data_IF_077938053638
#
_entry.id   IF_077938053638
#
_cell.length_a   1.000
_cell.length_b   1.000
_cell.length_c   1.000
_cell.angle_alpha   90.00
_cell.angle_beta   90.00
_cell.angle_gamma   90.00
#
_symmetry.space_group_name_H-M   'P 1'
#
loop_
_entity.id
_entity.type
_entity.pdbx_description
1 polymer ?
#
# COMPACT_ATOMS: atom_id res chain seq x y z
N UNK A 1 -3.04 16.82 -8.63
CA UNK A 1 -2.67 17.10 -7.69
C UNK A 1 -1.19 18.07 -8.08
N UNK A 2 -1.29 18.95 -7.14
CA UNK A 2 -0.01 19.70 -7.32
C UNK A 2 1.27 19.34 -7.68
N UNK A 3 2.15 20.06 -8.64
CA UNK A 3 3.99 19.66 -8.78
C UNK A 3 4.29 19.56 -7.09
N UNK A 4 5.12 18.14 -6.86
CA UNK A 4 5.44 18.56 -5.46
C UNK A 4 4.85 17.46 -4.32
N UNK A 5 3.46 16.94 -4.44
CA UNK A 5 2.84 17.03 -3.60
C UNK A 5 2.63 15.36 -3.14
N UNK A 6 2.53 14.85 -1.85
CA UNK A 6 2.50 13.64 -1.74
C UNK A 6 0.97 13.58 -0.83
N UNK A 7 0.21 12.21 -1.64
CA UNK A 7 -0.85 12.06 -0.91
C UNK A 7 -0.29 10.33 0.07
N UNK A 8 -0.81 10.64 1.44
CA UNK A 8 -0.64 9.26 2.03
C UNK A 8 -2.33 8.63 2.86
N UNK A 9 -2.58 7.60 3.52
CA UNK A 9 -3.55 7.35 4.16
C UNK A 9 -3.56 7.29 5.39
N UNK A 10 -4.24 7.62 6.68
CA UNK A 10 -4.11 7.29 7.72
C UNK A 10 -5.59 7.23 8.11
N UNK A 11 -5.43 5.72 8.94
CA UNK A 11 -6.65 4.66 9.24
C UNK A 11 -7.03 4.83 10.66
N UNK A 12 -8.33 5.77 10.68
CA UNK A 12 -8.81 6.17 12.58
C UNK A 12 -10.02 5.05 12.66
N UNK A 13 -9.78 4.29 14.15
CA UNK A 13 -10.74 3.42 14.67
C UNK A 13 -12.20 4.98 14.83
N UNK A 14 -13.41 4.60 14.45
CA UNK A 14 -14.27 4.99 15.01
C UNK A 14 -15.25 4.72 15.82
N UNK A 15 -16.00 5.01 16.93
CA UNK A 15 -17.00 5.05 17.59
C UNK A 15 -18.37 5.80 17.21
N UNK A 16 -19.23 5.18 17.27
CA UNK A 16 -20.47 5.97 16.86
C UNK A 16 -20.84 6.85 18.04
N UNK A 17 -21.62 7.84 18.01
CA UNK A 17 -22.03 9.07 18.90
C UNK A 17 -23.32 9.47 18.38
N UNK A 18 -23.58 9.85 17.46
CA UNK A 18 -25.09 9.92 16.87
C UNK A 18 -25.09 10.46 15.62
N UNK A 19 -26.74 10.61 15.26
CA UNK A 19 -27.02 10.53 13.60
C UNK A 19 -28.23 9.99 13.52
N UNK A 20 -28.46 8.81 14.09
CA UNK A 20 -29.46 7.77 14.13
C UNK A 20 -29.88 7.42 15.44
N UNK A 21 -31.29 6.90 15.70
CA UNK A 21 -31.89 7.00 17.11
C UNK A 21 -31.04 5.60 17.88
N UNK A 22 -30.37 4.53 16.80
CA UNK A 22 -29.41 3.71 17.30
C UNK A 22 -28.45 3.49 16.76
N UNK A 23 -27.84 2.65 17.77
CA UNK A 23 -26.18 2.16 16.80
C UNK A 23 -26.28 1.01 15.51
N UNK A 24 -27.46 0.58 15.83
CA UNK A 24 -28.01 -0.58 15.01
C UNK A 24 -28.75 -0.32 13.47
N UNK A 25 -29.46 0.64 13.81
CA UNK A 25 -30.24 1.17 12.58
C UNK A 25 -29.06 1.74 11.57
N UNK A 26 -28.31 2.56 12.30
CA UNK A 26 -27.02 3.53 11.80
C UNK A 26 -26.36 2.28 10.98
N UNK A 27 -25.67 1.14 11.51
CA UNK A 27 -25.35 0.50 10.46
C UNK A 27 -25.88 -0.79 9.76
N UNK A 28 -27.69 -0.69 9.91
CA UNK A 28 -28.14 -1.25 8.85
C UNK A 28 -28.25 -0.27 7.80
N UNK A 29 -28.91 0.90 7.78
CA UNK A 29 -28.29 2.19 6.90
C UNK A 29 -27.46 2.21 6.29
N UNK A 30 -26.29 1.75 6.95
CA UNK A 30 -24.68 2.05 6.33
C UNK A 30 -24.03 0.39 5.37
N UNK A 31 -24.55 -0.58 5.79
CA UNK A 31 -24.67 -1.73 4.90
C UNK A 31 -25.44 -1.49 3.82
N UNK A 32 -26.70 -0.64 3.96
CA UNK A 32 -27.50 -0.76 2.35
C UNK A 32 -26.55 0.22 1.76
N UNK A 33 -26.19 1.48 2.25
CA UNK A 33 -25.27 2.34 1.30
C UNK A 33 -24.32 1.26 0.60
N UNK A 34 -23.44 0.44 1.78
CA UNK A 34 -22.22 -0.27 1.31
C UNK A 34 -22.71 -1.44 -0.07
N UNK A 35 -24.16 -1.78 0.06
CA UNK A 35 -24.24 -2.86 -1.33
C UNK A 35 -24.74 -2.00 -2.45
N UNK A 36 -25.53 -0.61 -2.12
CA UNK A 36 -25.56 0.11 -3.36
C UNK A 36 -24.43 0.99 -4.36
N UNK A 37 -23.37 1.19 -3.08
CA UNK A 37 -21.52 1.07 -3.84
C UNK A 37 -21.35 0.77 -4.58
N UNK A 38 -21.45 -0.91 -4.03
CA UNK A 38 -20.94 -2.20 -5.10
C UNK A 38 -21.99 -2.05 -6.68
N UNK A 39 -22.90 -2.02 -6.05
CA UNK A 39 -24.02 -2.14 -7.37
C UNK A 39 -23.64 -0.43 -8.73
N UNK A 40 -23.42 0.57 -8.05
CA UNK A 40 -22.45 2.34 -8.77
C UNK A 40 -21.49 1.44 -9.26
N UNK A 41 -20.41 1.04 -8.87
CA UNK A 41 -19.14 0.75 -8.95
C UNK A 41 -19.44 -0.31 -10.22
N UNK A 42 -20.30 -1.32 -9.87
CA UNK A 42 -20.29 -2.57 -11.29
C UNK A 42 -20.94 -2.09 -12.31
N UNK A 43 -22.51 -1.37 -12.11
CA UNK A 43 -23.03 -0.75 -13.33
C UNK A 43 -22.25 0.87 -14.26
N UNK A 44 -21.10 1.39 -13.71
CA UNK A 44 -20.31 2.11 -13.87
C UNK A 44 -19.46 1.48 -15.09
N UNK A 45 -19.08 0.36 -14.43
CA UNK A 45 -17.97 -0.38 -15.43
C UNK A 45 -18.68 -0.71 -16.73
N UNK A 46 -19.62 -1.50 -16.34
CA UNK A 46 -20.32 -1.99 -17.51
C UNK A 46 -21.42 -1.11 -18.25
N UNK A 47 -21.66 0.38 -17.86
CA UNK A 47 -21.70 1.18 -18.84
C UNK A 47 -20.75 1.74 -19.93
N UNK A 48 -19.48 1.49 -18.82
CA UNK A 48 -18.39 2.26 -19.55
C UNK A 48 -17.60 1.50 -20.94
N UNK A 49 -17.75 0.09 -20.56
CA UNK A 49 -17.17 -0.87 -21.62
C UNK A 49 -18.44 -0.96 -22.42
N UNK A 50 -19.55 -1.14 -22.50
CA UNK A 50 -20.72 -0.80 -23.24
C UNK A 50 -20.30 0.00 -24.21
N UNK A 51 -20.46 1.44 -23.87
CA UNK A 51 -20.24 2.82 -24.56
C UNK A 51 -18.70 2.53 -25.67
N UNK A 52 -17.99 2.53 -24.88
CA UNK A 52 -16.56 1.79 -25.71
C UNK A 52 -16.61 0.82 -27.09
N UNK A 53 -17.16 -0.52 -26.20
CA UNK A 53 -17.58 -1.73 -27.48
C UNK A 53 -18.55 -0.91 -28.73
N UNK A 54 -19.59 -0.26 -28.45
CA UNK A 54 -20.53 -0.33 -29.27
C UNK A 54 -20.09 1.33 -30.05
N UNK A 55 -18.84 2.15 -29.32
CA UNK A 55 -17.97 3.02 -30.25
C UNK A 55 -17.16 2.83 -31.46
N UNK A 56 -16.90 1.61 -30.86
CA UNK A 56 -15.50 0.96 -31.81
C UNK A 56 -16.43 -0.15 -32.91
N UNK A 57 -17.57 -0.29 -32.94
CA UNK A 57 -18.21 -1.03 -34.09
C UNK A 57 -18.86 -0.37 -34.65
N UNK A 58 -19.54 0.73 -34.14
CA UNK A 58 -19.62 1.78 -35.00
C UNK A 58 -18.34 2.62 -36.05
N UNK A 59 -17.15 3.32 -35.27
CA UNK A 59 -16.09 2.92 -36.09
C UNK A 59 -15.60 2.18 -37.27
N UNK A 60 -15.83 0.55 -36.79
CA UNK A 60 -15.90 0.16 -37.93
C UNK A 60 -16.85 -0.52 -39.16
N UNK A 61 -18.04 0.39 -39.40
CA UNK A 61 -19.14 0.21 -39.99
C UNK A 61 -19.12 1.89 -40.92
N UNK A 62 -18.57 3.09 -40.21
CA UNK A 62 -18.45 4.44 -40.66
C UNK A 62 -17.15 5.08 -40.56
N UNK A 63 -16.34 4.65 -40.03
CA UNK A 63 -14.84 5.44 -39.64
C UNK A 63 -14.72 6.10 -39.12
N UNK A 64 -15.37 6.37 -38.12
CA UNK A 64 -16.50 7.84 -36.88
C UNK A 64 -16.30 7.12 -35.67
N UNK A 65 -15.59 7.40 -34.83
CA UNK A 65 -16.25 6.69 -33.11
C UNK A 65 -17.55 7.77 -32.47
N UNK A 66 -18.01 7.10 -31.97
CA UNK A 66 -19.88 8.00 -31.82
C UNK A 66 -18.77 9.17 -30.84
N UNK A 67 -19.94 9.97 -30.70
CA UNK A 67 -19.71 11.46 -30.05
C UNK A 67 -20.28 11.36 -28.78
N UNK A 68 -19.98 11.54 -27.97
CA UNK A 68 -20.31 11.95 -26.49
C UNK A 68 -21.39 12.83 -26.30
N UNK A 69 -21.33 14.24 -26.86
CA UNK A 69 -22.55 15.00 -26.92
C UNK A 69 -23.90 14.86 -27.55
N UNK A 70 -23.45 14.10 -28.94
CA UNK A 70 -24.37 13.80 -29.87
C UNK A 70 -25.23 12.64 -29.34
N UNK A 71 -24.99 11.50 -28.83
CA UNK A 71 -25.55 10.21 -28.53
C UNK A 71 -26.19 10.82 -27.06
N UNK A 72 -25.84 11.46 -26.16
CA UNK A 72 -26.06 11.40 -25.01
C UNK A 72 -26.69 12.63 -24.11
N UNK A 73 -26.46 13.89 -25.11
CA UNK A 73 -26.30 15.29 -24.55
C UNK A 73 -25.76 15.69 -23.48
N UNK A 74 -24.72 15.27 -23.20
CA UNK A 74 -23.54 15.64 -21.69
C UNK A 74 -22.35 15.93 -22.44
N UNK A 75 -21.54 16.69 -21.85
CA UNK A 75 -20.33 16.90 -22.65
C UNK A 75 -19.48 15.98 -22.04
N UNK A 76 -19.50 15.42 -21.35
CA UNK A 76 -18.37 14.03 -20.70
C UNK A 76 -19.62 12.79 -20.62
N UNK A 77 -19.25 11.55 -20.90
CA UNK A 77 -19.60 10.40 -20.97
C UNK A 77 -19.75 9.93 -19.28
N UNK A 78 -18.92 10.28 -18.12
CA UNK A 78 -19.39 10.13 -16.79
C UNK A 78 -20.38 10.82 -15.94
N UNK A 79 -20.83 11.99 -16.59
CA UNK A 79 -21.83 12.81 -16.35
C UNK A 79 -23.20 12.19 -17.01
N UNK A 80 -23.35 11.79 -18.03
CA UNK A 80 -24.63 10.83 -18.50
C UNK A 80 -24.43 9.81 -17.74
N UNK A 81 -23.32 9.36 -17.27
CA UNK A 81 -24.09 7.95 -15.95
C UNK A 81 -24.31 8.39 -14.79
N UNK A 82 -23.62 9.40 -14.54
CA UNK A 82 -24.37 9.99 -13.01
C UNK A 82 -25.67 10.36 -13.35
N UNK A 83 -26.14 10.85 -14.02
CA UNK A 83 -27.51 11.52 -14.19
C UNK A 83 -28.51 9.83 -14.06
N UNK A 84 -27.96 9.16 -14.99
CA UNK A 84 -28.42 7.25 -15.48
C UNK A 84 -29.21 6.77 -13.82
N UNK A 85 -27.54 6.73 -13.19
CA UNK A 85 -27.56 6.35 -11.67
C UNK A 85 -28.24 7.27 -10.67
N UNK A 86 -28.63 8.44 -10.42
CA UNK A 86 -29.01 9.84 -9.48
C UNK A 86 -30.55 9.16 -9.21
N UNK A 87 -31.23 8.63 -10.13
CA UNK A 87 -32.67 8.09 -9.19
C UNK A 87 -32.77 6.38 -8.73
N UNK A 88 -31.66 5.75 -9.46
CA UNK A 88 -31.84 4.66 -8.56
C UNK A 88 -31.20 4.69 -7.45
N UNK A 89 -30.08 5.75 -7.16
CA UNK A 89 -29.54 6.02 -5.55
C UNK A 89 -29.67 7.10 -5.02
N UNK A 90 -30.37 7.05 -4.92
CA UNK A 90 -31.35 8.41 -4.18
C UNK A 90 -30.81 8.61 -2.68
N UNK A 91 -30.63 7.58 -1.85
CA UNK A 91 -30.31 7.38 -0.98
C UNK A 91 -29.04 7.98 -0.71
N UNK A 92 -27.81 7.68 -1.10
CA UNK A 92 -26.52 8.23 -1.14
C UNK A 92 -26.50 10.11 -1.28
N UNK A 93 -25.48 10.14 -0.53
CA UNK A 93 -25.27 11.84 -0.77
C UNK A 93 -24.54 12.01 -1.85
N UNK A 94 -24.87 13.13 -3.25
CA UNK A 94 -25.15 12.86 -4.19
C UNK A 94 -23.28 13.37 -4.48
N UNK A 95 -22.53 13.24 -3.48
CA UNK A 95 -20.92 14.00 -4.20
C UNK A 95 -20.47 12.90 -3.56
N UNK A 96 -20.72 11.85 -2.83
CA UNK A 96 -20.47 10.66 -2.53
C UNK A 96 -20.93 9.63 -3.65
N UNK A 97 -21.88 9.61 -4.68
CA UNK A 97 -21.97 8.89 -5.33
C UNK A 97 -21.20 9.02 -6.24
N UNK A 98 -20.70 10.75 -6.60
CA UNK A 98 -20.24 11.10 -7.76
C UNK A 98 -18.48 10.32 -7.74
N UNK A 99 -18.15 10.46 -6.33
CA UNK A 99 -16.73 10.00 -5.52
C UNK A 99 -16.79 8.58 -6.14
N UNK A 100 -17.79 7.26 -6.22
CA UNK A 100 -18.11 6.25 -6.31
C UNK A 100 -17.76 5.80 -7.98
N UNK A 101 -18.15 6.66 -8.46
CA UNK A 101 -18.69 6.39 -10.39
C UNK A 101 -17.14 7.29 -10.39
N UNK A 102 -16.53 8.03 -10.26
CA UNK A 102 -15.21 8.29 -10.73
C UNK A 102 -14.17 7.27 -10.42
N UNK A 103 -14.15 6.70 -9.10
CA UNK A 103 -13.13 5.81 -8.47
C UNK A 103 -13.46 4.14 -9.95
N UNK A 104 -14.96 4.07 -9.91
CA UNK A 104 -14.95 2.92 -11.09
C UNK A 104 -14.24 3.33 -12.57
N UNK A 105 -14.60 4.80 -12.54
CA UNK A 105 -14.43 5.12 -14.20
C UNK A 105 -13.02 5.54 -14.29
N UNK A 106 -12.24 5.47 -12.88
CA UNK A 106 -10.49 5.49 -13.02
C UNK A 106 -9.98 3.97 -13.28
N UNK A 107 -10.50 3.29 -12.47
CA UNK A 107 -10.30 1.47 -12.27
C UNK A 107 -10.43 1.14 -14.36
N UNK A 108 -11.78 1.15 -14.63
CA UNK A 108 -11.92 1.56 -16.09
C UNK A 108 -10.95 1.94 -17.38
N UNK A 109 -10.43 3.13 -17.12
CA UNK A 109 -9.97 3.28 -17.81
C UNK A 109 -8.45 2.91 -17.71
N UNK A 110 -7.38 2.83 -16.66
CA UNK A 110 -6.85 2.28 -16.65
C UNK A 110 -6.43 0.38 -17.01
N UNK A 111 -7.57 0.17 -17.66
CA UNK A 111 -7.71 -1.71 -17.59
C UNK A 111 -8.23 -1.94 -18.89
N UNK A 112 -8.75 -0.45 -19.81
CA UNK A 112 -9.71 -0.26 -21.32
C UNK A 112 -9.14 -1.20 -22.16
N UNK A 113 -7.87 -0.83 -22.36
CA UNK A 113 -7.03 -1.18 -23.71
C UNK A 113 -7.24 -2.74 -23.36
N UNK A 114 -6.93 -3.36 -22.67
CA UNK A 114 -6.57 -4.78 -22.37
C UNK A 114 -7.79 -5.66 -22.19
N UNK A 115 -8.80 -4.87 -21.51
CA UNK A 115 -10.38 -5.41 -21.79
C UNK A 115 -10.66 -5.35 -23.28
N UNK A 116 -10.76 -4.28 -24.09
CA UNK A 116 -11.03 -4.09 -25.23
C UNK A 116 -10.29 -4.90 -26.23
N UNK A 117 -9.10 -5.54 -25.66
CA UNK A 117 -8.11 -6.57 -26.46
C UNK A 117 -8.75 -7.92 -26.28
N UNK A 118 -9.57 -8.09 -25.68
CA UNK A 118 -9.58 -9.91 -24.76
C UNK A 118 -8.39 -9.85 -23.74
N UNK A 119 -7.64 -9.24 -23.80
CA UNK A 119 -6.71 -9.90 -22.77
C UNK A 119 -6.99 -9.79 -21.05
N UNK A 120 -7.88 -9.42 -20.81
CA UNK A 120 -8.23 -9.22 -19.36
C UNK A 120 -10.04 -9.50 -19.35
N UNK A 121 -10.56 -9.56 -18.61
CA UNK A 121 -11.77 -9.63 -18.55
C UNK A 121 -12.17 -8.46 -17.52
N UNK A 122 -13.41 -7.83 -17.93
CA UNK A 122 -13.98 -6.66 -17.42
C UNK A 122 -14.02 -6.55 -15.66
N UNK A 123 -13.17 -6.18 -14.72
CA UNK A 123 -12.97 -5.75 -13.46
C UNK A 123 -14.10 -5.59 -12.88
N UNK A 124 -14.79 -6.59 -11.91
CA UNK A 124 -15.65 -6.54 -10.83
C UNK A 124 -15.68 -6.21 -9.58
N UNK A 125 -16.38 -5.53 -8.74
CA UNK A 125 -16.73 -5.40 -7.71
C UNK A 125 -17.38 -6.18 -6.68
N UNK A 126 -16.60 -6.91 -5.65
CA UNK A 126 -17.36 -7.81 -4.27
C UNK A 126 -18.14 -6.84 -3.46
N UNK A 127 -18.97 -7.60 -2.87
CA UNK A 127 -19.22 -7.10 -1.56
C UNK A 127 -18.73 -5.91 -0.59
N UNK A 128 -17.76 -6.18 -0.22
CA UNK A 128 -17.22 -5.94 1.07
C UNK A 128 -16.59 -4.56 0.36
N UNK A 129 -17.05 -4.04 -0.58
CA UNK A 129 -16.31 -2.65 -0.61
C UNK A 129 -16.48 -1.00 0.43
N UNK A 130 -15.44 -0.51 0.35
CA UNK A 130 -15.67 0.40 1.49
C UNK A 130 -16.56 1.62 0.64
N UNK A 131 -16.93 2.18 1.49
CA UNK A 131 -17.61 3.37 1.19
C UNK A 131 -17.23 4.67 1.06
N UNK A 132 -16.78 5.21 -0.61
CA UNK A 132 -15.96 6.39 -0.87
C UNK A 132 -17.06 7.58 -0.80
N UNK A 133 -15.98 8.43 0.15
CA UNK A 133 -16.62 9.58 0.92
C UNK A 133 -15.41 10.74 0.14
N UNK A 134 -16.08 11.47 -0.67
CA UNK A 134 -15.90 12.74 -1.07
C UNK A 134 -15.65 13.69 -0.03
N UNK A 135 -14.09 14.26 -0.33
CA UNK A 135 -13.95 15.16 1.09
C UNK A 135 -14.57 16.34 1.60
N UNK A 136 -15.68 16.94 0.72
CA UNK A 136 -16.46 17.54 1.30
C UNK A 136 -17.73 17.56 2.21
N UNK A 137 -17.72 15.80 2.16
CA UNK A 137 -18.67 15.31 3.11
C UNK A 137 -18.34 14.57 4.01
N UNK A 138 -16.75 14.53 4.87
CA UNK A 138 -16.14 14.81 6.07
C UNK A 138 -15.76 15.66 6.31
N UNK A 139 -16.54 15.89 7.78
CA UNK A 139 -15.96 16.99 8.32
C UNK A 139 -15.19 16.91 9.76
N UNK A 140 -13.42 16.92 9.94
CA UNK A 140 -12.85 16.90 10.79
C UNK A 140 -13.50 17.98 12.29
N UNK A 141 -13.05 17.25 13.38
CA UNK A 141 -13.72 18.62 14.25
C UNK A 141 -12.66 17.60 15.52
N UNK A 142 -12.22 18.74 16.77
CA UNK A 142 -11.66 18.88 17.21
C UNK A 142 -11.40 19.51 18.32
N UNK A 143 -11.68 19.96 19.69
CA UNK A 143 -11.98 20.39 21.30
C UNK A 143 -10.30 20.42 21.72
N UNK A 144 -9.70 19.75 21.41
CA UNK A 144 -7.92 20.13 22.20
C UNK A 144 -8.08 18.56 22.64
N UNK A 145 -9.11 18.15 23.17
CA UNK A 145 -9.16 16.64 23.91
C UNK A 145 -9.57 15.33 23.33
N UNK A 146 -10.62 16.06 22.77
CA UNK A 146 -11.41 14.98 22.21
C UNK A 146 -11.18 15.61 20.65
N UNK A 147 -11.97 13.85 19.79
CA UNK A 147 -11.34 14.60 18.44
C UNK A 147 -12.65 13.77 17.64
N UNK A 148 -13.49 14.06 16.55
CA UNK A 148 -14.87 12.99 16.44
C UNK A 148 -14.99 13.52 14.72
N UNK A 149 -15.57 13.23 13.85
CA UNK A 149 -15.73 13.22 12.42
C UNK A 149 -17.49 13.42 12.16
N UNK A 150 -17.65 14.11 11.12
CA UNK A 150 -19.41 14.53 11.01
C UNK A 150 -19.64 13.72 9.28
N UNK A 151 -19.77 13.01 8.94
CA UNK A 151 -19.85 12.13 7.80
C UNK A 151 -21.22 12.20 7.10
N UNK A 152 -21.38 13.11 5.88
CA UNK A 152 -22.50 13.43 5.48
C UNK A 152 -22.62 12.13 4.62
N UNK A 153 -23.48 11.26 5.10
CA UNK A 153 -23.21 9.41 4.23
C UNK A 153 -24.41 9.92 3.41
N UNK A 154 -25.83 10.18 3.75
CA UNK A 154 -26.72 10.37 3.36
C UNK A 154 -27.66 11.56 2.35
N UNK A 155 -28.01 11.42 1.43
CA UNK A 155 -28.94 12.58 0.84
C UNK A 155 -30.10 13.01 1.90
N UNK A 156 -29.89 14.19 1.35
CA UNK A 156 -31.30 15.02 2.07
C UNK A 156 -32.70 14.52 2.10
N UNK A 157 -32.82 13.61 0.89
CA UNK A 157 -34.65 13.07 1.05
C UNK A 157 -34.01 11.99 1.65
N UNK A 158 -33.20 11.11 1.97
CA UNK A 158 -33.26 10.17 2.92
C UNK A 158 -33.18 10.25 4.44
N UNK A 159 -32.58 11.46 4.69
CA UNK A 159 -33.07 11.94 6.00
C UNK A 159 -34.42 12.61 6.50
N UNK A 160 -34.58 13.41 5.30
CA UNK A 160 -36.44 13.70 5.47
C UNK A 160 -37.19 12.60 6.14
N UNK A 161 -37.44 11.38 5.18
CA UNK A 161 -38.01 10.46 4.87
C UNK A 161 -37.50 9.56 6.45
N UNK A 162 -36.61 9.34 6.38
CA UNK A 162 -36.20 8.71 7.77
C UNK A 162 -36.36 9.28 9.61
N UNK A 163 -35.99 10.67 9.16
CA UNK A 163 -36.81 12.05 10.39
C UNK A 163 -35.79 11.87 11.03
N UNK A 164 -34.28 11.94 10.34
CA UNK A 164 -32.75 12.15 10.60
C UNK A 164 -33.02 13.72 10.41
N UNK A 165 -32.22 14.54 11.47
CA UNK A 165 -31.84 15.88 11.51
C UNK A 165 -30.48 16.52 11.67
N UNK A 166 -29.59 15.37 11.70
CA UNK A 166 -28.38 15.69 11.57
C UNK A 166 -27.31 14.82 10.56
N UNK A 167 -26.25 15.02 10.43
CA UNK A 167 -24.87 13.82 9.81
C UNK A 167 -24.78 12.60 11.03
N UNK A 168 -24.13 11.70 10.28
CA UNK A 168 -23.35 10.74 10.96
C UNK A 168 -22.31 11.02 11.79
N UNK A 169 -22.32 11.11 13.30
CA UNK A 169 -21.04 11.44 14.08
C UNK A 169 -20.16 9.83 14.85
N UNK A 170 -19.02 10.17 14.26
CA UNK A 170 -18.42 9.27 15.20
C UNK A 170 -16.79 9.93 16.25
N UNK A 171 -16.76 9.37 17.16
CA UNK A 171 -15.67 10.14 17.85
C UNK A 171 -14.40 9.12 17.24
N UNK A 172 -13.26 9.61 17.34
CA UNK A 172 -12.14 9.21 16.81
C UNK A 172 -11.35 9.34 17.89
N UNK A 173 -10.72 7.74 18.84
CA UNK A 173 -9.89 7.23 19.81
C UNK A 173 -8.46 7.58 19.29
N UNK A 174 -7.69 8.60 19.61
CA UNK A 174 -6.33 8.96 19.07
C UNK A 174 -5.32 7.97 20.03
N UNK A 175 -4.74 6.99 19.09
CA UNK A 175 -3.93 5.76 19.70
C UNK A 175 -2.70 5.95 20.01
N UNK A 176 -2.23 7.29 18.92
CA UNK A 176 -0.51 7.49 18.77
C UNK A 176 -0.13 8.94 18.69
N UNK A 177 0.79 9.22 19.16
CA UNK A 177 1.58 10.68 18.49
C UNK A 177 1.28 11.19 16.97
N UNK A 178 1.32 10.46 16.20
CA UNK A 178 1.18 9.47 14.60
C UNK A 178 0.09 9.95 14.01
N UNK A 179 -1.13 9.81 14.80
CA UNK A 179 -2.47 10.06 14.53
C UNK A 179 -2.55 11.16 14.78
N UNK A 180 -2.58 11.42 16.05
CA UNK A 180 -3.09 13.31 16.95
C UNK A 180 -1.96 14.25 15.75
N UNK A 181 -1.00 14.10 15.20
CA UNK A 181 -0.33 15.01 14.61
C UNK A 181 -1.18 15.17 13.55
N UNK A 182 -1.19 13.95 12.54
CA UNK A 182 -1.66 14.29 11.11
C UNK A 182 -3.30 14.82 11.48
N UNK A 183 -3.61 14.16 12.29
CA UNK A 183 -5.11 15.23 12.67
C UNK A 183 -5.38 16.39 12.56
N UNK A 184 -4.24 16.84 13.62
CA UNK A 184 -4.25 18.61 13.86
C UNK A 184 -3.71 18.96 12.66
N UNK A 185 -2.82 18.59 11.90
CA UNK A 185 -2.18 19.55 10.60
C UNK A 185 -3.50 19.35 9.74
N UNK A 186 -4.41 18.34 10.02
CA UNK A 186 -5.39 18.76 8.70
C UNK A 186 -6.64 19.54 8.94
N UNK A 187 -6.70 19.58 10.65
CA UNK A 187 -7.74 20.75 11.04
C UNK A 187 -6.87 22.40 10.58
N UNK A 188 -5.36 22.29 11.31
CA UNK A 188 -4.89 23.51 10.83
C UNK A 188 -5.05 23.85 9.34
N UNK A 189 -4.98 23.30 8.67
CA UNK A 189 -4.91 23.25 7.18
C UNK A 189 -4.11 23.22 6.54
N UNK A 190 -3.39 22.78 7.35
CA UNK A 190 -0.92 22.47 7.35
C UNK A 190 -1.44 21.35 5.74
N UNK A 191 -2.33 20.31 6.02
CA UNK A 191 -2.29 19.25 5.08
C UNK A 191 -3.69 19.15 4.51
N UNK A 192 -3.63 19.06 3.12
CA UNK A 192 -5.25 18.63 2.36
C UNK A 192 -5.89 17.72 2.80
N UNK A 193 -7.18 17.84 2.79
CA UNK A 193 -7.95 16.41 3.01
C UNK A 193 -8.29 16.00 1.38
N UNK A 194 -7.95 14.77 1.28
CA UNK A 194 -8.30 13.82 0.56
C UNK A 194 -9.97 13.18 0.07
N UNK A 195 -9.57 12.15 -0.42
CA UNK A 195 -10.86 11.37 -0.58
C UNK A 195 -10.61 10.21 0.39
N UNK A 196 -11.94 10.26 1.08
CA UNK A 196 -11.94 9.09 2.54
C UNK A 196 -12.34 7.55 2.09
N UNK A 197 -12.38 6.96 3.20
CA UNK A 197 -13.37 6.03 3.15
C UNK A 197 -13.62 4.97 4.08
N UNK A 198 -14.79 5.21 4.54
CA UNK A 198 -15.47 4.15 5.54
C UNK A 198 -15.34 2.87 5.21
N UNK A 199 -14.90 1.98 6.09
CA UNK A 199 -14.64 0.58 6.10
C UNK A 199 -15.18 0.01 7.90
N UNK A 200 -16.06 -1.27 7.71
CA UNK A 200 -15.85 -2.60 8.29
C UNK A 200 -15.22 -3.22 8.44
N UNK A 201 -14.25 -3.65 9.67
CA UNK A 201 -13.14 -4.54 9.73
C UNK A 201 -13.25 -4.79 10.96
N UNK A 202 -12.91 -6.33 11.22
CA UNK A 202 -12.93 -6.47 12.66
C UNK A 202 -14.00 -6.38 13.37
N UNK A 203 -15.19 -6.42 13.36
CA UNK A 203 -16.59 -5.67 14.05
C UNK A 203 -16.08 -3.97 14.47
N UNK A 204 -15.43 -3.59 13.78
CA UNK A 204 -15.11 -2.00 14.01
C UNK A 204 -15.19 -1.20 12.93
N UNK A 205 -15.66 0.11 13.22
CA UNK A 205 -15.87 0.95 12.30
C UNK A 205 -14.30 1.93 11.32
N UNK A 206 -13.92 2.32 10.93
CA UNK A 206 -12.62 2.75 10.23
C UNK A 206 -12.84 4.02 9.19
N UNK A 207 -12.37 5.21 9.75
CA UNK A 207 -12.31 6.18 8.63
C UNK A 207 -11.04 6.26 8.35
N UNK A 208 -10.63 5.29 7.18
CA UNK A 208 -9.35 5.97 6.01
C UNK A 208 -9.69 7.35 5.32
N UNK A 209 -8.63 8.07 6.03
CA UNK A 209 -8.48 9.71 6.10
C UNK A 209 -7.21 9.71 4.59
N UNK A 210 -7.15 9.93 3.54
CA UNK A 210 -6.42 10.32 2.22
C UNK A 210 -6.21 12.26 2.47
N UNK A 211 -4.84 11.97 3.15
CA UNK A 211 -4.29 13.67 3.37
C UNK A 211 -2.99 14.03 2.72
N UNK A 212 -2.49 15.49 1.86
CA UNK A 212 -1.89 15.19 0.66
C UNK A 212 -1.19 16.56 1.58
N UNK A 213 0.04 16.51 1.80
CA UNK A 213 1.00 17.89 2.45
C UNK A 213 1.97 17.39 1.22
N UNK A 214 2.78 18.88 1.09
CA UNK A 214 4.34 18.90 0.52
C UNK A 214 5.49 18.52 1.59
N UNK A 215 6.15 17.91 0.62
CA UNK A 215 7.64 17.07 1.86
C UNK A 215 8.56 17.71 2.03
N UNK A 216 9.24 18.16 3.06
CA UNK A 216 10.01 19.05 3.55
C UNK A 216 11.44 18.44 2.31
N UNK A 217 12.05 19.90 1.83
CA UNK A 217 12.92 19.66 1.25
C UNK A 217 14.36 20.23 2.06
N UNK A 218 14.96 18.66 1.30
CA UNK A 218 16.52 18.50 1.51
C UNK A 218 17.22 18.98 0.79
N UNK A 219 18.68 19.18 1.39
CA UNK A 219 20.01 19.65 0.66
C UNK A 219 20.85 18.17 0.01
N UNK A 220 20.34 17.44 -1.21
CA UNK A 220 21.04 15.88 -1.52
C UNK A 220 21.41 15.87 -2.83
N UNK A 221 22.52 15.41 -2.58
CA UNK A 221 23.16 15.18 -4.25
C UNK A 221 23.09 14.28 -4.80
N UNK A 222 22.07 14.23 -5.68
CA UNK A 222 21.67 12.96 -6.80
C UNK A 222 22.57 12.36 -7.16
N UNK A 223 24.33 12.62 -7.23
CA UNK A 223 25.00 11.77 -7.66
C UNK A 223 25.34 10.54 -6.92
N UNK A 224 25.59 10.95 -5.59
CA UNK A 224 25.80 10.18 -4.53
C UNK A 224 24.83 8.94 -3.83
N UNK A 225 25.19 7.85 -4.64
CA UNK A 225 24.22 6.48 -4.25
C UNK A 225 24.54 5.99 -3.14
N UNK A 226 23.17 5.40 -2.25
CA UNK A 226 23.60 4.71 -1.16
C UNK A 226 22.97 3.00 -1.69
N UNK A 227 23.98 2.42 -1.38
CA UNK A 227 23.71 1.10 -2.09
C UNK A 227 23.19 0.44 -1.04
N UNK A 228 22.06 -0.38 -1.29
CA UNK A 228 21.55 -0.90 -0.27
C UNK A 228 21.12 -2.92 -0.45
N UNK A 229 21.77 -3.81 -0.09
CA UNK A 229 21.69 -4.76 -0.10
C UNK A 229 20.85 -5.22 1.37
N UNK A 230 19.90 -6.13 0.64
CA UNK A 230 18.80 -6.91 1.67
C UNK A 230 19.09 -8.46 1.78
N UNK A 231 18.87 -8.94 2.92
CA UNK A 231 19.70 -10.71 3.32
C UNK A 231 19.15 -10.94 4.68
N UNK A 232 19.47 -12.29 4.33
CA UNK A 232 19.18 -12.95 5.12
C UNK A 232 20.14 -12.54 6.97
N UNK A 233 21.29 -12.29 7.30
CA UNK A 233 22.23 -12.25 8.42
C UNK A 233 21.82 -10.29 8.71
N UNK A 234 22.08 -9.65 7.37
CA UNK A 234 21.72 -8.38 7.96
C UNK A 234 20.41 -8.15 6.81
N UNK A 235 19.40 -8.02 7.49
CA UNK A 235 17.77 -7.57 7.09
C UNK A 235 18.41 -6.39 5.97
N UNK A 236 18.89 -5.19 6.42
CA UNK A 236 19.71 -4.33 5.44
C UNK A 236 21.14 -3.98 6.05
N UNK A 237 22.12 -3.60 4.66
CA UNK A 237 23.66 -3.50 4.51
C UNK A 237 23.65 -2.10 3.96
N UNK A 238 23.39 -1.07 4.32
CA UNK A 238 23.69 -0.10 3.46
C UNK A 238 25.19 0.47 3.44
N UNK A 239 25.62 1.16 2.49
CA UNK A 239 26.78 1.37 1.90
C UNK A 239 27.04 1.97 0.74
N UNK A 240 28.18 2.95 0.74
CA UNK A 240 28.35 3.66 -0.51
C UNK A 240 30.03 3.97 -1.16
N UNK A 241 30.20 3.81 -2.23
CA UNK A 241 31.46 3.96 -2.66
C UNK A 241 31.75 5.53 -2.74
N UNK A 242 30.95 6.53 -2.20
CA UNK A 242 30.78 7.86 -2.41
C UNK A 242 30.98 8.55 -0.88
N UNK A 243 31.13 7.71 -0.15
CA UNK A 243 31.61 7.87 1.97
C UNK A 243 31.16 6.88 2.56
N UNK A 244 31.79 7.64 3.45
CA UNK A 244 32.51 6.60 4.22
C UNK A 244 31.38 6.21 5.65
N UNK A 245 30.96 5.02 6.03
CA UNK A 245 30.31 4.43 6.58
C UNK A 245 29.15 3.56 6.19
N UNK A 246 28.85 2.96 7.45
CA UNK A 246 27.74 2.00 7.17
C UNK A 246 26.74 1.86 7.67
N UNK A 247 25.24 1.43 7.59
CA UNK A 247 23.96 0.99 8.11
C UNK A 247 24.14 -0.30 7.69
N UNK A 248 24.28 -0.77 9.54
CA UNK A 248 23.98 -2.62 9.56
C UNK A 248 22.44 -2.65 10.27
N UNK A 249 21.50 -3.10 10.18
CA UNK A 249 20.56 -4.06 10.39
C UNK A 249 20.43 -4.94 10.52
N UNK A 250 20.61 -5.86 12.01
CA UNK A 250 20.53 -7.48 12.02
C UNK A 250 18.87 -8.10 11.43
N UNK A 251 18.81 -8.80 11.26
CA UNK A 251 18.17 -9.62 10.37
C UNK A 251 17.41 -10.88 11.79
N UNK A 252 16.39 -11.43 11.40
CA UNK A 252 16.16 -12.53 12.57
C UNK A 252 14.49 -12.20 13.30
N UNK A 253 14.99 -10.81 13.77
CA UNK A 253 13.30 -10.12 14.32
C UNK A 253 12.10 -11.17 13.92
N UNK A 254 11.56 -10.70 12.98
CA UNK A 254 10.38 -11.42 12.61
C UNK A 254 10.28 -12.77 12.65
N UNK A 255 11.06 -13.54 12.19
CA UNK A 255 11.49 -14.81 11.85
C UNK A 255 11.46 -15.32 13.36
N UNK A 256 12.24 -14.97 14.29
CA UNK A 256 11.90 -15.03 15.52
C UNK A 256 10.42 -15.06 16.29
N UNK A 257 10.07 -13.99 16.19
CA UNK A 257 8.92 -13.93 16.39
C UNK A 257 7.72 -14.51 15.92
N UNK A 258 7.72 -14.61 14.65
CA UNK A 258 7.27 -15.92 14.15
C UNK A 258 7.52 -17.41 14.92
N UNK A 259 8.55 -17.91 14.98
CA UNK A 259 8.82 -18.94 15.78
C UNK A 259 8.56 -19.40 16.80
N UNK A 260 8.21 -18.31 17.79
CA UNK A 260 7.90 -18.29 18.82
C UNK A 260 5.95 -17.94 18.86
N UNK A 261 5.55 -17.44 17.93
CA UNK A 261 4.12 -17.73 17.91
C UNK A 261 4.04 -19.08 17.43
N UNK A 262 4.76 -19.60 16.24
CA UNK A 262 4.81 -20.89 15.97
C UNK A 262 4.07 -21.89 17.05
N UNK A 263 5.11 -21.73 18.24
CA UNK A 263 5.72 -22.65 19.20
C UNK A 263 4.19 -22.87 20.16
N UNK A 264 3.67 -21.28 20.66
CA UNK A 264 2.04 -20.75 20.82
C UNK A 264 1.33 -21.49 19.98
N UNK A 265 0.73 -21.43 19.15
CA UNK A 265 0.23 -21.91 18.08
C UNK A 265 -0.25 -23.74 18.03
N UNK A 266 0.86 -24.28 18.23
CA UNK A 266 1.42 -25.82 18.30
C UNK A 266 0.55 -25.95 19.74
N UNK A 267 0.96 -25.38 20.84
CA UNK A 267 0.97 -25.54 22.24
C UNK A 267 -1.05 -25.65 21.99
N UNK A 268 -1.57 -24.29 21.42
CA UNK A 268 -2.74 -24.51 21.17
C UNK A 268 -3.30 -25.68 20.51
N UNK A 269 -2.89 -25.77 19.44
CA UNK A 269 -3.70 -27.13 18.86
C UNK A 269 -3.58 -28.28 19.30
N UNK A 270 -2.00 -28.78 20.15
CA UNK A 270 -2.31 -29.88 20.99
C UNK A 270 -3.65 -29.72 22.29
N UNK A 271 -3.67 -28.68 23.16
CA UNK A 271 -4.69 -28.45 24.07
C UNK A 271 -5.75 -28.94 23.49
N UNK A 272 -6.39 -28.07 22.34
CA UNK A 272 -7.18 -28.40 21.40
C UNK A 272 -7.91 -29.51 21.38
N UNK A 273 -7.18 -31.09 20.92
CA UNK A 273 -7.49 -32.01 21.15
C UNK A 273 -8.45 -32.68 22.24
N UNK A 274 -8.25 -31.83 23.60
CA UNK A 274 -8.34 -32.48 24.70
C UNK A 274 -9.64 -31.79 25.33
N UNK A 275 -9.53 -30.55 24.67
CA UNK A 275 -11.04 -29.97 25.20
C UNK A 275 -12.54 -30.67 24.41
N UNK A 276 -13.21 -30.86 25.34
CA UNK A 276 -14.71 -30.83 24.66
C UNK A 276 -15.55 -29.92 24.31
N UNK A 277 -16.52 -30.36 22.96
CA UNK A 277 -17.69 -28.92 22.38
C UNK A 277 -18.37 -28.06 23.46
N UNK A 278 -18.09 -28.86 24.52
CA UNK A 278 -19.77 -28.19 24.84
C UNK A 278 -19.50 -26.92 26.38
N UNK A 279 -17.80 -26.73 26.59
CA UNK A 279 -17.55 -26.12 27.87
C UNK A 279 -17.49 -24.22 26.77
N UNK A 280 -18.69 -23.44 27.64
CA UNK A 280 -17.99 -21.99 27.47
C UNK A 280 -16.87 -21.43 28.00
N UNK A 281 -16.42 -20.82 27.07
CA UNK A 281 -15.38 -20.12 27.37
C UNK A 281 -13.61 -20.98 26.85
N UNK A 282 -13.99 -22.36 27.14
CA UNK A 282 -12.88 -23.19 26.78
C UNK A 282 -12.57 -24.03 26.22
N UNK A 283 -13.39 -24.23 25.13
CA UNK A 283 -13.69 -25.31 24.22
C UNK A 283 -12.90 -24.94 23.20
N UNK A 284 -12.84 -25.84 21.83
CA UNK A 284 -12.10 -26.13 21.00
C UNK A 284 -12.23 -24.91 19.86
N UNK A 285 -13.58 -24.37 19.97
CA UNK A 285 -13.46 -22.96 19.22
C UNK A 285 -12.66 -21.78 19.83
N UNK A 286 -12.64 -21.77 20.84
CA UNK A 286 -12.20 -20.65 21.98
C UNK A 286 -10.10 -21.02 21.42
N UNK A 287 -9.61 -21.95 21.87
CA UNK A 287 -8.31 -22.53 21.62
C UNK A 287 -8.12 -21.77 19.91
N UNK A 288 -8.55 -22.28 19.14
CA UNK A 288 -8.48 -22.72 17.94
C UNK A 288 -8.75 -20.82 17.36
N UNK A 289 -9.57 -19.93 17.88
CA UNK A 289 -9.43 -18.39 17.41
C UNK A 289 -7.89 -17.64 18.08
N UNK A 290 -7.01 -18.53 18.79
CA UNK A 290 -5.98 -17.79 19.50
C UNK A 290 -5.00 -18.30 17.96
N UNK A 291 -4.92 -19.71 17.40
CA UNK A 291 -4.25 -19.69 16.25
C UNK A 291 -4.67 -19.12 14.91
N UNK A 292 -5.84 -18.76 14.99
CA UNK A 292 -5.35 -17.74 13.35
C UNK A 292 -5.51 -16.27 13.91
N UNK A 293 -5.49 -15.84 15.14
CA UNK A 293 -5.09 -14.43 15.86
C UNK A 293 -3.36 -14.67 15.57
N UNK A 294 -2.55 -15.59 15.99
CA UNK A 294 -1.27 -15.47 15.58
C UNK A 294 -0.63 -15.31 13.90
N UNK A 295 -1.88 -15.65 13.17
CA UNK A 295 -0.72 -14.92 12.08
C UNK A 295 -0.98 -13.71 11.20
N UNK A 296 -2.31 -13.04 11.96
CA UNK A 296 -2.24 -11.66 12.30
C UNK A 296 -1.27 -10.78 12.51
N UNK A 297 -1.03 -11.53 13.82
CA UNK A 297 0.01 -10.65 14.92
C UNK A 297 1.56 -10.78 14.30
N UNK A 298 2.09 -11.65 13.17
CA UNK A 298 2.86 -11.87 12.48
C UNK A 298 2.99 -11.00 11.22
N UNK A 299 1.89 -11.16 10.59
CA UNK A 299 1.51 -9.92 9.97
C UNK A 299 1.84 -8.59 10.07
N UNK A 300 1.29 -7.90 10.89
CA UNK A 300 1.47 -7.01 12.18
C UNK A 300 2.79 -6.62 12.50
N UNK A 301 3.30 -7.50 12.81
CA UNK A 301 4.88 -7.05 13.60
C UNK A 301 5.78 -6.94 12.26
N UNK A 302 5.68 -8.03 11.86
CA UNK A 302 6.22 -7.56 10.16
C UNK A 302 6.42 -6.58 9.56
N UNK A 303 5.12 -5.76 9.61
CA UNK A 303 4.66 -4.53 9.13
C UNK A 303 5.39 -3.80 10.18
N UNK A 304 4.78 -3.66 11.19
CA UNK A 304 6.13 -2.73 12.11
C UNK A 304 7.14 -2.45 12.12
N UNK A 305 8.50 -3.30 11.62
CA UNK A 305 9.56 -3.97 11.57
C UNK A 305 9.94 -3.31 10.13
N UNK A 306 9.25 -3.57 9.16
CA UNK A 306 9.61 -2.98 7.67
C UNK A 306 9.62 -1.32 8.07
N UNK A 307 8.57 -0.90 8.54
CA UNK A 307 8.09 0.34 8.77
C UNK A 307 9.55 0.90 9.51
N UNK A 308 10.25 0.48 10.59
CA UNK A 308 11.04 0.56 11.47
C UNK A 308 12.64 0.88 10.27
N UNK A 309 12.75 -0.39 9.48
CA UNK A 309 13.65 -0.31 8.88
C UNK A 309 14.07 0.42 7.55
N UNK A 310 12.49 0.35 7.01
CA UNK A 310 12.91 1.53 5.80
C UNK A 310 12.99 3.13 6.13
N UNK A 311 12.51 3.23 7.61
CA UNK A 311 12.81 5.05 8.22
C UNK A 311 13.93 4.56 8.16
N UNK A 312 14.43 3.90 8.97
CA UNK A 312 16.57 4.27 9.45
C UNK A 312 16.91 4.19 8.16
N UNK A 313 16.90 3.81 7.11
CA UNK A 313 17.10 3.74 5.46
C UNK A 313 17.41 5.01 5.03
N UNK A 314 15.77 5.73 5.11
CA UNK A 314 16.03 6.75 4.67
C UNK A 314 16.66 8.19 5.20
N UNK A 315 16.55 8.00 7.05
CA UNK A 315 16.90 9.00 7.58
C UNK A 315 18.59 8.57 7.49
N UNK A 316 19.09 7.55 7.37
CA UNK A 316 20.78 7.15 6.81
C UNK A 316 20.94 8.19 6.07
N UNK A 317 19.91 7.93 4.68
CA UNK A 317 20.05 8.80 3.47
C UNK A 317 19.97 10.21 3.29
N UNK A 318 19.24 10.34 4.08
CA UNK A 318 19.59 12.05 4.53
C UNK A 318 20.39 12.65 5.31
N UNK A 319 20.42 12.27 6.28
CA UNK A 319 22.00 12.68 7.16
C UNK A 319 23.40 12.92 6.59
N UNK A 320 23.25 11.60 5.82
CA UNK A 320 24.09 11.84 4.77
C UNK A 320 24.73 12.46 3.44
N UNK A 321 23.31 13.59 3.20
CA UNK A 321 23.49 13.86 1.74
C UNK A 321 23.52 12.84 0.55
N UNK A 322 22.41 11.73 0.60
CA UNK A 322 22.67 10.89 -0.59
C UNK A 322 21.29 11.24 -1.02
N UNK A 323 21.18 11.44 -2.65
CA UNK A 323 20.24 12.28 -3.11
C UNK A 323 19.30 10.69 -4.11
N UNK A 324 20.53 9.67 -3.82
CA UNK A 324 19.78 7.76 -4.93
C UNK A 324 19.99 6.96 -4.08
N UNK A 325 18.88 6.67 -3.53
CA UNK A 325 19.19 4.73 -3.69
C UNK A 325 19.07 3.95 -4.20
N UNK A 326 20.10 2.64 -4.38
CA UNK A 326 19.66 1.91 -4.96
C UNK A 326 19.79 0.33 -4.55
N UNK A 327 18.55 -0.14 -5.39
CA UNK A 327 18.56 -1.46 -4.41
C UNK A 327 18.55 -2.71 -5.74
N UNK A 328 18.58 -3.99 -4.95
CA UNK A 328 18.48 -5.15 -5.97
C UNK A 328 16.85 -5.24 -6.55
N UNK A 329 16.85 -5.42 -7.54
CA UNK A 329 14.91 -5.97 -8.00
C UNK A 329 14.65 -6.96 -7.41
N UNK A 330 14.00 -7.25 -6.57
CA UNK A 330 13.62 -8.35 -5.89
C UNK A 330 12.59 -9.08 -6.35
N UNK A 331 11.26 -8.62 -6.87
CA UNK A 331 9.97 -8.47 -7.38
C UNK A 331 9.62 -10.14 -8.04
N UNK A 332 10.82 -10.63 -8.60
CA UNK A 332 10.97 -11.86 -9.03
C UNK A 332 11.24 -13.17 -8.27
N UNK A 333 11.15 -12.66 -6.92
CA UNK A 333 12.05 -14.17 -5.77
C UNK A 333 11.21 -14.58 -5.58
N UNK A 334 9.76 -14.65 -5.13
CA UNK A 334 8.59 -15.58 -4.92
C UNK A 334 8.08 -16.43 -5.87
N UNK A 335 8.44 -16.52 -7.18
CA UNK A 335 8.31 -17.80 -8.65
C UNK A 335 9.25 -18.80 -7.92
N UNK A 336 10.40 -18.55 -7.16
CA UNK A 336 11.33 -19.55 -6.98
C UNK A 336 11.11 -20.40 -5.87
N UNK A 337 10.94 -22.16 -6.37
CA UNK A 337 10.17 -22.76 -5.64
C UNK A 337 11.24 -23.21 -4.44
N UNK A 338 12.42 -23.07 -4.71
CA UNK A 338 13.74 -22.76 -3.83
C UNK A 338 13.80 -22.17 -2.50
N UNK A 339 12.74 -21.02 -2.58
CA UNK A 339 13.33 -19.94 -1.28
C UNK A 339 13.17 -20.83 0.15
N UNK A 340 13.88 -20.46 0.70
CA UNK A 340 14.06 -20.98 2.83
C UNK A 340 13.14 -21.16 3.46
N UNK A 341 11.93 -21.76 3.77
CA UNK A 341 11.23 -21.57 4.50
C UNK A 341 11.04 -20.21 5.14
N UNK A 342 12.52 -20.25 5.89
CA UNK A 342 12.51 -19.01 7.18
C UNK A 342 12.13 -17.73 6.41
N UNK A 343 12.66 -17.63 4.88
CA UNK A 343 12.50 -16.24 4.62
C UNK A 343 11.11 -15.69 3.87
N UNK A 344 9.96 -17.27 3.69
CA UNK A 344 8.55 -17.09 3.75
C UNK A 344 7.69 -15.72 4.70
N UNK A 345 8.23 -15.68 5.78
CA UNK A 345 7.88 -14.20 6.29
C UNK A 345 8.20 -13.17 6.49
N UNK A 346 9.33 -13.38 5.96
CA UNK A 346 9.98 -11.61 4.89
C UNK A 346 9.32 -11.64 4.13
N UNK A 347 8.85 -10.15 3.82
CA UNK A 347 8.59 -9.49 2.37
C UNK A 347 9.65 -8.58 2.11
N UNK A 348 10.26 -8.96 1.40
CA UNK A 348 11.40 -7.84 0.70
C UNK A 348 10.74 -6.83 -0.31
N UNK A 349 9.44 -7.80 -1.00
CA UNK A 349 9.07 -6.41 -1.90
C UNK A 349 8.33 -5.10 -1.07
N UNK A 350 8.00 -5.72 0.01
CA UNK A 350 7.04 -4.40 1.20
C UNK A 350 7.71 -3.71 1.89
N UNK A 351 9.28 -4.10 2.56
CA UNK A 351 10.39 -3.00 2.91
C UNK A 351 10.57 -2.48 1.90
N UNK A 352 10.97 -2.62 0.10
CA UNK A 352 11.62 -2.31 -0.79
C UNK A 352 9.85 -0.97 -1.22
N UNK A 353 9.44 -1.36 -1.10
CA UNK A 353 8.03 -0.51 -0.98
C UNK A 353 8.15 1.11 -0.36
N UNK A 354 8.36 0.21 1.06
CA UNK A 354 8.17 1.53 1.99
C UNK A 354 9.22 2.04 2.11
N UNK A 355 10.52 1.88 1.71
CA UNK A 355 11.62 2.54 1.76
C UNK A 355 11.30 3.59 0.10
N UNK A 356 10.51 3.20 -0.81
CA UNK A 356 10.44 4.00 -2.02
C UNK A 356 9.55 4.93 -1.90
N UNK A 357 8.35 4.86 -0.62
CA UNK A 357 7.39 5.51 -0.31
C UNK A 357 8.02 6.83 0.20
N UNK A 358 8.94 6.29 1.80
CA UNK A 358 9.11 7.32 2.53
C UNK A 358 10.72 8.25 1.88
N UNK A 359 11.45 7.31 1.00
CA UNK A 359 12.81 8.13 0.07
C UNK A 359 12.21 9.37 -0.79
N UNK A 360 10.27 9.41 -1.78
CA UNK A 360 9.59 10.32 -2.36
C UNK A 360 9.69 11.91 -1.07
N UNK A 361 9.09 11.03 0.01
CA UNK A 361 9.03 12.18 1.15
C UNK A 361 10.04 12.74 1.36
N UNK A 362 11.65 12.87 0.98
CA UNK A 362 12.74 13.83 1.32
C UNK A 362 13.42 14.32 0.20
N UNK A 363 12.69 13.78 -0.87
CA UNK A 363 12.87 13.94 -2.57
C UNK A 363 14.52 13.17 -2.72
N UNK A 364 14.31 11.81 -2.38
CA UNK A 364 14.94 10.87 -2.67
C UNK A 364 14.89 9.96 -3.59
N UNK A 365 15.93 10.22 -4.96
CA UNK A 365 15.78 8.82 -6.03
C UNK A 365 15.61 7.73 -5.71
N UNK A 366 15.13 6.55 -5.81
CA UNK A 366 15.28 5.17 -6.12
C UNK A 366 15.36 4.27 -7.15
N UNK A 367 16.26 3.23 -7.10
CA UNK A 367 16.75 2.90 -8.41
C UNK A 367 16.88 1.49 -8.02
N UNK A 368 16.33 0.51 -8.78
CA UNK A 368 16.42 -0.53 -8.61
C UNK A 368 17.07 -1.37 -9.51
N UNK A 369 17.97 -2.24 -9.99
CA UNK A 369 18.82 -2.69 -10.65
C UNK A 369 18.63 -4.34 -10.71
N UNK A 370 19.09 -5.00 -11.42
CA UNK A 370 19.47 -6.32 -12.00
C UNK A 370 20.50 -6.92 -10.58
N UNK A 371 19.77 -7.84 -9.71
CA UNK A 371 20.34 -8.68 -9.09
C UNK A 371 21.98 -9.95 -9.37
N UNK A 372 22.14 -9.76 -10.89
CA UNK A 372 22.80 -10.92 -11.33
C UNK A 372 24.56 -10.41 -10.88
N UNK A 373 25.07 -11.12 -10.53
CA UNK A 373 26.28 -11.20 -10.01
C UNK A 373 27.19 -10.09 -8.66
N UNK A 374 25.71 -9.23 -8.30
CA UNK A 374 26.36 -8.00 -7.76
C UNK A 374 26.91 -8.72 -6.44
N UNK A 375 26.67 -9.45 -5.78
CA UNK A 375 27.35 -10.58 -4.64
C UNK A 375 28.79 -11.56 -5.15
N UNK A 376 28.82 -11.12 -6.51
CA UNK A 376 30.12 -12.00 -6.69
C UNK A 376 30.94 -11.16 -7.32
N UNK A 377 31.02 -9.81 -7.71
CA UNK A 377 31.46 -8.98 -8.48
C UNK A 377 32.57 -8.38 -6.81
N UNK A 378 33.56 -8.85 -7.55
CA UNK A 378 34.58 -8.03 -6.57
C UNK A 378 34.18 -5.82 -6.74
N UNK A 379 34.15 -5.42 -5.25
CA UNK A 379 33.87 -3.77 -5.17
C UNK A 379 34.87 -3.22 -5.81
N UNK A 380 36.03 -4.00 -5.89
CA UNK A 380 37.67 -2.92 -5.99
C UNK A 380 37.95 -3.04 -6.91
N UNK A 381 38.23 -4.46 -7.71
CA UNK A 381 38.83 -4.60 -9.24
C UNK A 381 37.90 -4.86 -10.18
N UNK A 382 36.59 -4.94 -9.80
CA UNK A 382 35.49 -5.83 -10.56
C UNK A 382 35.34 -6.86 -10.84
N UNK A 383 36.57 -7.63 -10.42
CA UNK A 383 36.50 -9.18 -11.17
C UNK A 383 35.44 -9.87 -10.92
N UNK A 384 34.60 -10.50 -11.58
CA UNK A 384 33.28 -11.79 -10.92
C UNK A 384 33.64 -13.25 -11.47
N UNK A 385 33.35 -13.92 -10.14
CA UNK A 385 33.96 -15.15 -9.67
C UNK A 385 32.38 -15.91 -9.03
N UNK A 386 32.14 -16.57 -9.02
CA UNK A 386 31.41 -16.94 -7.90
C UNK A 386 32.42 -17.38 -6.86
N UNK A 387 33.35 -18.21 -6.64
CA UNK A 387 34.34 -18.32 -6.07
C UNK A 387 34.88 -17.30 -4.93
N UNK A 388 34.61 -15.84 -5.42
CA UNK A 388 34.57 -14.95 -4.33
C UNK A 388 33.73 -14.48 -3.61
N UNK A 389 32.53 -15.21 -3.22
CA UNK A 389 31.74 -15.19 -2.54
C UNK A 389 32.52 -16.51 -1.58
N UNK A 390 32.48 -16.75 -0.79
CA UNK A 390 33.02 -18.02 0.38
C UNK A 390 32.52 -18.64 1.09
N UNK A 391 31.54 -17.61 1.73
CA UNK A 391 30.36 -17.74 2.23
C UNK A 391 28.85 -16.79 2.37
N UNK A 392 28.11 -16.77 3.46
CA UNK A 392 26.66 -16.07 3.41
C UNK A 392 27.47 -14.50 4.23
N UNK A 393 28.81 -14.62 4.61
CA UNK A 393 29.39 -13.35 5.60
C UNK A 393 30.74 -12.94 5.37
N UNK A 394 31.43 -14.47 4.21
CA UNK A 394 32.92 -13.95 3.52
C UNK A 394 33.17 -13.92 1.94
N UNK A 395 33.68 -12.59 1.90
CA UNK A 395 34.17 -12.63 0.23
C UNK A 395 35.07 -12.42 0.83
N UNK A 396 36.08 -13.20 -0.94
CA UNK A 396 37.79 -13.16 -1.37
C UNK A 396 37.87 -12.94 -2.62
N UNK A 397 38.42 -12.11 -2.62
CA UNK A 397 38.62 -11.68 -4.51
C UNK A 397 39.88 -12.95 -4.65
N UNK A 398 39.30 -13.73 -5.97
CA UNK A 398 40.34 -14.53 -6.29
C UNK A 398 41.54 -14.03 -7.27
N UNK A 399 41.03 -12.47 -7.71
CA UNK A 399 41.98 -11.84 -8.63
C UNK A 399 42.74 -11.22 -7.81
N UNK A 400 42.57 -10.48 -6.95
CA UNK A 400 43.17 -9.39 -6.26
C UNK A 400 43.06 -9.25 -4.64
N UNK A 401 42.50 -10.63 -4.03
CA UNK A 401 43.01 -10.74 -2.53
C UNK A 401 42.18 -10.03 -1.81
N UNK A 402 41.30 -9.45 -2.06
CA UNK A 402 40.39 -8.32 -1.73
C UNK A 402 39.37 -8.70 -0.37
N UNK A 403 39.87 -8.76 1.00
CA UNK A 403 38.57 -9.50 1.73
C UNK A 403 37.68 -8.65 2.40
N UNK A 404 36.81 -8.68 2.66
CA UNK A 404 35.50 -8.14 3.14
C UNK A 404 34.34 -9.15 3.85
N UNK A 405 33.31 -8.72 4.23
CA UNK A 405 31.69 -8.97 4.52
C UNK A 405 31.43 -8.87 3.17
N UNK A 406 30.52 -9.95 2.92
CA UNK A 406 30.03 -10.16 1.49
C UNK A 406 29.21 -9.13 1.22
N UNK A 407 28.34 -8.64 2.53
CA UNK A 407 27.12 -7.85 2.08
C UNK A 407 27.51 -6.31 2.20
N UNK A 408 28.87 -6.11 2.97
CA UNK A 408 29.24 -4.90 2.31
C UNK A 408 29.85 -5.19 1.11
N UNK A 409 30.65 -5.57 0.11
CA UNK A 409 31.02 -5.48 -1.08
C UNK A 409 29.71 -5.97 -2.10
N UNK A 410 28.61 -6.47 -1.43
CA UNK A 410 27.10 -6.45 -2.66
C UNK A 410 27.15 -4.72 -2.52
N UNK A 411 26.83 -4.13 -1.01
CA UNK A 411 26.34 -2.60 -1.02
C UNK A 411 26.96 -1.64 -1.39
N UNK A 412 28.55 -2.17 -1.70
CA UNK A 412 29.74 -1.59 -2.34
C UNK A 412 29.22 -1.65 -3.97
N UNK A 413 28.72 -2.95 -4.42
CA UNK A 413 28.50 -2.60 -5.71
C UNK A 413 27.55 -1.85 -5.98
N UNK A 414 26.40 -2.30 -5.35
CA UNK A 414 24.63 -1.48 -5.92
C UNK A 414 25.04 0.12 -5.40
N UNK A 415 26.24 0.52 -4.83
CA UNK A 415 25.70 1.57 -4.71
C UNK A 415 27.01 2.32 -6.26
N UNK A 416 27.52 1.89 -6.98
CA UNK A 416 27.91 1.88 -8.37
C UNK A 416 26.76 2.81 -9.48
N UNK A 417 26.89 3.65 -9.74
CA UNK A 417 26.36 4.04 -11.02
C UNK A 417 26.37 3.17 -12.32
N UNK A 418 24.97 2.73 -12.84
CA UNK A 418 24.96 1.85 -13.94
C UNK A 418 25.71 0.80 -13.68
N UNK A 419 25.87 -0.19 -12.52
CA UNK A 419 26.76 -1.62 -12.27
C UNK A 419 25.85 -2.42 -12.80
N UNK A 420 24.20 -2.14 -13.07
CA UNK A 420 23.91 -3.67 -13.97
C UNK A 420 24.27 -3.32 -15.44
N UNK A 421 24.84 -2.34 -15.91
CA UNK A 421 24.98 -2.37 -17.39
C UNK A 421 26.58 -2.59 -17.78
N UNK A 422 27.49 -2.53 -16.41
CA UNK A 422 28.98 -2.89 -16.12
C UNK A 422 29.42 -4.21 -15.89
N UNK A 423 28.29 -5.14 -15.15
CA UNK A 423 28.00 -6.42 -15.20
C UNK A 423 27.69 -6.94 -16.48
N UNK A 424 26.44 -6.77 -16.88
CA UNK A 424 26.40 -6.77 -18.44
C UNK A 424 27.43 -6.94 -19.49
N UNK A 425 27.83 -6.01 -19.60
CA UNK A 425 29.42 -5.80 -20.66
C UNK A 425 30.85 -6.71 -20.20
N UNK A 426 30.95 -6.27 -18.88
CA UNK A 426 31.75 -7.95 -18.30
C UNK A 426 31.67 -9.00 -18.64
N UNK A 427 30.23 -9.62 -18.35
CA UNK A 427 29.53 -11.07 -18.90
C UNK A 427 29.77 -11.41 -20.34
N UNK A 428 29.83 -10.62 -21.15
CA UNK A 428 29.68 -10.57 -22.92
C UNK A 428 31.04 -10.75 -22.85
N UNK A 429 31.94 -9.71 -22.66
CA UNK A 429 33.46 -9.80 -22.95
C UNK A 429 34.37 -11.33 -22.11
N UNK A 430 33.48 -12.31 -21.28
CA UNK A 430 34.18 -13.18 -20.98
C UNK A 430 33.49 -13.90 -21.78
N UNK A 431 32.25 -13.98 -22.57
CA UNK A 431 32.01 -15.23 -23.78
C UNK A 431 32.10 -15.19 -24.97
N UNK A 432 33.15 -14.33 -25.40
CA UNK A 432 33.61 -14.24 -26.56
C UNK A 432 35.30 -14.49 -26.26
#
# INVERSE_FOLDING_TARGET
MAKGTIAKVMKYELRYLDGFPSFYEMQEAVWGLQRQTREILNKTLQMAFHWDYTSREHFKETGSYLDVRTETGYKRFDGYVYECLKSDYSDIASKNLNATLQKAWKKYRNTRLDVLKGTMSLPSYRSDQPLTLDKNTVKLHSDGVDAWVELTLFSKAYKTQHGLSSNVRFAIPMHDRTQRSIFQNLIDGAYALGECQLVYDKKKWFLLVTYVFTPEQHILDPEKILGVDMGEAYAIYASSVYGYGTLKIEGGEVTDYAKKLERRKWSYQKQARYCGDGRIGHGTKTRIAEVYQAEDRIANYRDTINHRYSKAVVDYAVKNGYGTIQMEDLSGIKEDTGFPRRLQHWTYYDLQTKIENKAKEHGIRVVKIDPRCTSQRCSRCGHIDPKNRQSQSQFCCTACDFRANADFNASQNISTKGIDKIIAKTLRAKSE
#
